data_IF_252128095907
#
_entry.id   IF_252128095907
#
_cell.length_a   1.000
_cell.length_b   1.000
_cell.length_c   1.000
_cell.angle_alpha   90.00
_cell.angle_beta   90.00
_cell.angle_gamma   90.00
#
_symmetry.space_group_name_H-M   'P 1'
#
loop_
_entity.id
_entity.type
_entity.pdbx_description
1 polymer ?
#
# COMPACT_ATOMS: atom_id res chain seq x y z
N UNK A 1 -24.48 -7.15 18.63
CA UNK A 1 -23.18 -6.26 18.52
C UNK A 1 -22.94 -5.75 17.08
N UNK A 2 -22.21 -5.19 16.95
CA UNK A 2 -22.04 -4.52 15.81
C UNK A 2 -20.44 -4.82 15.40
N UNK A 3 -20.01 -5.08 14.11
CA UNK A 3 -18.17 -5.36 13.70
C UNK A 3 -17.50 -4.72 14.22
N UNK A 4 -16.91 -3.53 14.99
CA UNK A 4 -16.12 -2.78 15.53
C UNK A 4 -16.41 -2.77 16.73
N UNK A 5 -17.52 -3.97 17.70
CA UNK A 5 -17.59 -3.72 18.99
C UNK A 5 -16.97 -5.08 19.05
N UNK A 6 -16.89 -6.33 18.12
CA UNK A 6 -16.68 -7.85 17.83
C UNK A 6 -15.11 -7.59 17.90
N UNK A 7 -14.21 -6.60 16.74
CA UNK A 7 -13.38 -6.47 17.06
C UNK A 7 -12.08 -6.15 18.06
N UNK A 8 -12.75 -5.33 19.13
CA UNK A 8 -12.31 -4.70 20.33
C UNK A 8 -12.60 -5.85 20.86
N UNK A 9 -13.52 -6.67 21.25
CA UNK A 9 -13.85 -7.52 22.04
C UNK A 9 -12.38 -8.77 21.70
N UNK A 10 -12.10 -8.92 20.54
CA UNK A 10 -11.45 -10.12 20.09
C UNK A 10 -10.31 -9.72 20.29
N UNK A 11 -9.79 -8.53 20.17
CA UNK A 11 -8.45 -7.53 20.35
C UNK A 11 -7.92 -7.70 21.86
N UNK A 12 -8.67 -7.17 22.58
CA UNK A 12 -8.34 -7.56 24.16
C UNK A 12 -8.62 -9.06 24.45
N UNK A 13 -9.08 -9.39 24.26
CA UNK A 13 -9.03 -11.12 24.74
C UNK A 13 -7.82 -11.87 24.43
N UNK A 14 -7.81 -11.67 22.75
CA UNK A 14 -6.12 -11.82 21.85
C UNK A 14 -5.07 -11.04 23.28
N UNK A 15 -5.19 -10.52 23.66
CA UNK A 15 -3.85 -10.01 24.48
C UNK A 15 -3.87 -10.28 26.17
N UNK A 16 -5.14 -10.30 26.40
CA UNK A 16 -5.58 -10.99 28.21
C UNK A 16 -5.15 -12.84 28.03
N UNK A 17 -5.67 -13.31 27.05
CA UNK A 17 -5.52 -14.46 26.91
C UNK A 17 -4.18 -14.86 26.98
N UNK A 18 -3.25 -14.16 26.73
CA UNK A 18 -1.48 -14.35 25.78
C UNK A 18 -1.57 -14.79 24.63
N UNK A 19 -2.38 -14.92 23.81
CA UNK A 19 -3.24 -15.50 22.47
C UNK A 19 -3.54 -14.74 20.82
N UNK A 20 -2.07 -14.11 20.40
CA UNK A 20 -1.85 -13.00 19.79
C UNK A 20 -2.70 -13.50 18.60
N UNK A 21 -3.44 -12.60 17.86
CA UNK A 21 -4.48 -12.69 16.71
C UNK A 21 -3.43 -12.32 15.70
N UNK A 22 -3.02 -12.96 14.28
CA UNK A 22 -1.89 -12.52 13.57
C UNK A 22 -3.34 -12.52 12.11
N UNK A 23 -3.04 -11.41 11.67
CA UNK A 23 -4.09 -11.33 10.54
C UNK A 23 -2.76 -10.74 9.02
N UNK A 24 -1.70 -10.49 9.47
CA UNK A 24 -0.78 -10.28 8.73
C UNK A 24 -0.77 -10.41 7.05
N UNK A 25 -1.16 -11.68 6.65
CA UNK A 25 -1.09 -12.40 5.83
C UNK A 25 -2.19 -11.87 4.74
N UNK A 26 -3.88 -11.70 5.22
CA UNK A 26 -4.59 -11.17 4.80
C UNK A 26 -4.57 -9.58 4.95
N UNK A 27 -3.72 -8.95 5.67
CA UNK A 27 -3.64 -7.80 5.44
C UNK A 27 -2.04 -7.36 4.14
N UNK A 28 -1.24 -8.05 4.31
CA UNK A 28 -0.52 -7.62 2.98
C UNK A 28 -1.07 -7.83 1.63
N UNK A 29 -1.90 -8.74 1.31
CA UNK A 29 -2.85 -9.12 0.23
C UNK A 29 -3.74 -7.92 -0.05
N UNK A 30 -4.73 -7.22 1.28
CA UNK A 30 -5.37 -6.49 1.57
C UNK A 30 -4.61 -5.19 0.66
N UNK A 31 -3.59 -4.71 1.00
CA UNK A 31 -2.86 -3.66 0.51
C UNK A 31 -2.18 -4.06 -0.82
N UNK A 32 -1.45 -5.03 -1.14
CA UNK A 32 -1.13 -5.22 -2.45
C UNK A 32 -2.67 -5.40 -3.34
N UNK A 33 -3.61 -5.41 -3.22
CA UNK A 33 -4.28 -5.61 -4.20
C UNK A 33 -4.86 -3.91 -4.44
N UNK A 34 -4.92 -2.91 -3.46
CA UNK A 34 -5.14 -1.87 -3.31
C UNK A 34 -4.27 -1.27 -4.13
N UNK A 35 -2.89 -1.55 -4.07
CA UNK A 35 -1.45 -0.88 -5.05
C UNK A 35 -1.77 -1.31 -6.52
N UNK A 36 -2.15 -2.78 -6.79
CA UNK A 36 -2.09 -3.40 -7.49
C UNK A 36 -3.26 -2.68 -8.67
N UNK A 37 -4.66 -2.23 -8.07
CA UNK A 37 -5.87 -1.36 -8.44
C UNK A 37 -5.51 -0.29 -8.87
N UNK A 38 -4.65 0.42 -8.33
CA UNK A 38 -4.06 2.17 -8.17
C UNK A 38 -3.13 2.22 -9.29
N UNK A 39 -2.42 0.75 -9.64
CA UNK A 39 -1.13 1.15 -10.58
C UNK A 39 -2.35 1.17 -12.24
N UNK A 40 -3.35 -0.62 -12.04
CA UNK A 40 -3.91 -0.66 -13.13
C UNK A 40 -4.61 0.84 -13.78
N UNK A 41 -5.12 1.15 -12.72
CA UNK A 41 -5.73 3.01 -13.06
C UNK A 41 -4.89 3.87 -13.93
N UNK A 42 -4.15 4.12 -12.96
CA UNK A 42 -2.93 4.67 -14.06
C UNK A 42 -2.28 4.63 -15.09
N UNK A 43 -1.78 3.29 -15.41
CA UNK A 43 -1.25 2.79 -16.22
C UNK A 43 -2.38 2.11 -17.54
N UNK A 44 -3.11 1.96 -17.18
CA UNK A 44 -4.22 1.80 -18.04
C UNK A 44 -4.23 -0.06 -19.04
N UNK A 45 -3.48 -0.07 -17.90
CA UNK A 45 -2.90 -2.00 -17.80
C UNK A 45 -3.54 -2.68 -16.88
N UNK A 46 -3.56 -4.30 -17.40
CA UNK A 46 -3.98 -5.35 -16.56
C UNK A 46 -2.18 -5.24 -15.37
N UNK A 47 -2.93 -5.47 -14.42
CA UNK A 47 -1.38 -5.60 -13.53
C UNK A 47 -1.16 -6.97 -12.52
N UNK A 48 -0.48 -8.00 -12.85
CA UNK A 48 -0.41 -8.93 -12.38
C UNK A 48 0.30 -9.10 -10.97
N UNK A 49 0.39 -10.06 -10.05
CA UNK A 49 0.92 -10.16 -8.66
C UNK A 49 2.10 -10.16 -8.69
N UNK A 50 2.93 -10.76 -9.17
CA UNK A 50 4.19 -11.12 -9.86
C UNK A 50 4.95 -9.69 -10.25
N UNK A 51 4.21 -9.23 -11.41
CA UNK A 51 4.81 -7.55 -11.66
C UNK A 51 4.82 -6.94 -10.84
N UNK A 52 3.75 -7.12 -9.84
CA UNK A 52 3.85 -5.48 -8.91
C UNK A 52 4.70 -5.78 -7.65
N UNK A 53 4.59 -7.00 -7.70
CA UNK A 53 5.86 -7.54 -6.48
C UNK A 53 7.30 -7.47 -6.93
N UNK A 54 7.56 -7.35 -8.39
CA UNK A 54 8.73 -7.31 -8.98
C UNK A 54 9.30 -5.72 -9.20
N UNK A 55 8.09 -4.76 -9.32
CA UNK A 55 8.35 -3.69 -9.50
C UNK A 55 9.74 -2.55 -9.54
N UNK A 56 9.78 -1.62 -10.13
CA UNK A 56 10.97 -1.04 -9.91
C UNK A 56 10.58 0.52 -9.86
N UNK A 57 9.54 1.29 -9.28
CA UNK A 57 9.05 2.04 -9.08
C UNK A 57 9.83 2.67 -8.05
N UNK A 58 10.38 3.87 -8.23
CA UNK A 58 11.20 4.59 -7.04
C UNK A 58 10.36 6.31 -7.08
N UNK A 59 9.62 6.48 -6.27
CA UNK A 59 9.11 7.74 -6.00
C UNK A 59 10.20 8.66 -4.82
N UNK A 60 10.90 8.31 -4.79
CA UNK A 60 11.91 8.94 -3.67
C UNK A 60 12.49 10.12 -4.75
N UNK A 61 12.35 11.59 -3.88
CA UNK A 61 13.20 12.63 -5.15
C UNK A 61 14.45 12.52 -4.63
N UNK A 62 15.23 12.54 -6.22
CA UNK A 62 16.40 12.10 -5.87
C UNK A 62 17.37 13.54 -5.50
N UNK A 63 16.74 14.83 -5.81
CA UNK A 63 17.26 15.87 -5.62
C UNK A 63 16.94 16.29 -3.86
N UNK A 64 16.27 15.52 -3.52
CA UNK A 64 16.12 16.13 -1.80
C UNK A 64 17.04 17.04 -1.06
N UNK A 65 17.00 18.49 -1.00
CA UNK A 65 17.74 18.96 -0.04
C UNK A 65 17.19 18.94 1.66
N UNK A 66 17.91 18.06 2.34
CA UNK A 66 17.64 18.06 3.98
C UNK A 66 18.04 19.14 5.15
N UNK A 67 18.15 20.02 4.25
CA UNK A 67 18.01 21.54 4.89
C UNK A 67 17.49 22.26 5.39
N UNK A 68 16.88 22.28 3.71
CA UNK A 68 15.38 23.09 3.32
C UNK A 68 14.36 22.41 2.94
N UNK A 69 14.41 21.04 3.19
CA UNK A 69 13.33 20.36 2.95
C UNK A 69 12.71 20.25 1.29
N UNK A 70 13.68 21.14 0.54
CA UNK A 70 12.95 21.02 -0.74
C UNK A 70 13.34 19.97 -1.93
N UNK A 71 12.21 20.29 -2.76
CA UNK A 71 13.34 18.75 -3.79
C UNK A 71 12.01 19.58 -5.69
N UNK A 72 12.60 19.49 -6.69
CA UNK A 72 11.80 19.37 -7.72
C UNK A 72 10.95 18.56 -7.91
N UNK A 73 9.59 19.05 -8.01
CA UNK A 73 8.34 17.67 -7.73
C UNK A 73 8.43 17.01 -9.34
N UNK A 74 7.98 16.02 -8.90
CA UNK A 74 8.04 14.97 -10.41
C UNK A 74 6.45 15.81 -11.08
N UNK A 75 6.52 14.96 -12.21
CA UNK A 75 5.44 15.25 -12.86
C UNK A 75 4.16 14.71 -12.22
N UNK A 76 2.94 15.11 -12.66
CA UNK A 76 1.89 15.11 -11.96
C UNK A 76 1.65 13.33 -12.65
N UNK A 77 0.97 12.27 -12.38
CA UNK A 77 0.91 11.01 -13.21
C UNK A 77 -0.79 11.28 -13.11
N UNK A 78 -1.05 10.76 -14.05
CA UNK A 78 -1.76 10.97 -15.24
C UNK A 78 -3.02 9.38 -15.33
N UNK A 79 -4.50 9.50 -15.03
CA UNK A 79 -4.85 7.90 -15.24
C UNK A 79 -4.85 7.61 -17.08
N UNK A 80 -4.77 6.40 -17.09
CA UNK A 80 -4.56 5.58 -18.27
C UNK A 80 -3.09 5.90 -19.59
N UNK A 81 -2.67 6.65 -18.79
CA UNK A 81 -0.95 6.95 -19.42
C UNK A 81 0.15 7.20 -18.90
N UNK A 82 0.07 6.91 -17.61
CA UNK A 82 1.54 7.06 -16.79
C UNK A 82 2.13 5.34 -16.93
N UNK A 83 3.56 5.64 -17.45
CA UNK A 83 4.03 4.08 -17.67
C UNK A 83 3.67 3.24 -16.67
N UNK A 84 4.16 1.48 -16.37
CA UNK A 84 4.55 1.29 -15.78
C UNK A 84 5.96 0.40 -15.81
N UNK A 85 6.85 0.65 -14.03
CA UNK A 85 8.20 0.53 -14.19
C UNK A 85 8.92 -0.39 -13.62
#
# INVERSE_FOLDING_TARGET
ENMYQVEHNELFQSIRDGKPINNGDRMALSTMMAIMGRTAAYTGKEITYDQILNAKEDRYPKDMNWESGSHTPPPLAKPGITPFV
#
